data_IF_610795832493
#
_entry.id   IF_610795832493
#
_cell.length_a   1.000
_cell.length_b   1.000
_cell.length_c   1.000
_cell.angle_alpha   90.00
_cell.angle_beta   90.00
_cell.angle_gamma   90.00
#
_symmetry.space_group_name_H-M   'P 1'
#
loop_
_entity.id
_entity.type
_entity.pdbx_description
1 polymer ?
2 non-polymer ?
3 water ?
#
# COMPACT_ATOMS: atom_id res chain seq x y z
N UNK A 9 14.60 -2.71 -18.03
CA UNK A 9 15.41 -2.55 -16.82
C UNK A 9 14.64 -3.00 -15.60
N UNK A 10 15.03 -4.13 -15.03
CA UNK A 10 14.28 -4.73 -13.93
C UNK A 10 14.82 -4.39 -12.54
N UNK A 11 15.95 -3.68 -12.52
CA UNK A 11 16.55 -3.20 -11.29
C UNK A 11 16.96 -4.33 -10.35
N UNK A 12 17.13 -5.54 -10.88
CA UNK A 12 17.50 -6.66 -10.04
C UNK A 12 18.86 -6.52 -9.34
N UNK A 13 19.76 -5.70 -9.88
CA UNK A 13 21.04 -5.48 -9.22
C UNK A 13 20.90 -4.93 -7.78
N UNK A 14 19.79 -4.27 -7.48
CA UNK A 14 19.57 -3.75 -6.12
C UNK A 14 19.40 -4.85 -5.07
N UNK A 15 19.06 -6.05 -5.51
CA UNK A 15 19.01 -7.19 -4.59
C UNK A 15 20.40 -7.80 -4.33
N UNK A 16 21.39 -7.46 -5.16
CA UNK A 16 22.71 -8.06 -5.02
C UNK A 16 23.50 -7.47 -3.87
N UNK A 17 23.51 -6.16 -3.74
CA UNK A 17 24.42 -5.53 -2.81
C UNK A 17 23.98 -5.52 -1.35
N UNK A 18 24.76 -4.84 -0.49
CA UNK A 18 24.16 -4.34 0.75
C UNK A 18 22.82 -3.63 0.45
N UNK A 19 21.90 -3.74 1.40
CA UNK A 19 20.49 -3.40 1.17
C UNK A 19 20.25 -1.91 1.09
N UNK A 20 21.27 -1.13 1.45
CA UNK A 20 21.07 0.30 1.58
C UNK A 20 20.82 1.02 0.24
N UNK A 21 21.33 0.44 -0.85
CA UNK A 21 21.02 0.96 -2.19
C UNK A 21 19.55 0.68 -2.54
N UNK A 22 19.04 -0.49 -2.15
CA UNK A 22 17.66 -0.85 -2.43
C UNK A 22 16.73 0.08 -1.64
N UNK A 23 17.02 0.23 -0.36
CA UNK A 23 16.24 1.12 0.51
C UNK A 23 16.26 2.55 0.00
N UNK A 24 17.42 3.04 -0.43
CA UNK A 24 17.51 4.38 -0.97
C UNK A 24 16.62 4.47 -2.20
N UNK A 25 16.60 3.44 -3.02
CA UNK A 25 15.72 3.42 -4.20
C UNK A 25 14.24 3.47 -3.82
N UNK A 26 13.83 2.64 -2.86
CA UNK A 26 12.43 2.66 -2.43
C UNK A 26 12.01 4.02 -1.91
N UNK A 27 12.91 4.67 -1.18
CA UNK A 27 12.62 5.98 -0.63
C UNK A 27 12.39 6.98 -1.75
N UNK A 28 13.20 6.91 -2.81
CA UNK A 28 13.06 7.81 -3.97
C UNK A 28 11.74 7.63 -4.75
N UNK A 29 11.33 6.38 -4.98
CA UNK A 29 10.15 6.11 -5.80
C UNK A 29 8.85 6.21 -4.99
N UNK A 30 8.98 6.45 -3.70
CA UNK A 30 7.83 6.77 -2.87
C UNK A 30 7.13 7.99 -3.51
N UNK A 31 5.82 7.88 -3.72
CA UNK A 31 5.05 8.98 -4.35
C UNK A 31 5.21 10.32 -3.64
N UNK A 32 5.18 11.41 -4.41
CA UNK A 32 5.23 12.75 -3.83
C UNK A 32 3.95 12.99 -3.02
N UNK A 33 4.02 13.91 -2.07
CA UNK A 33 2.84 14.26 -1.30
C UNK A 33 1.78 14.81 -2.26
N UNK A 34 0.54 14.41 -2.08
CA UNK A 34 -0.54 14.96 -2.90
C UNK A 34 -1.26 16.04 -2.14
N UNK A 35 -1.80 17.01 -2.87
CA UNK A 35 -2.72 17.98 -2.30
C UNK A 35 -4.12 17.72 -2.83
N UNK A 36 -5.05 17.48 -1.92
CA UNK A 36 -6.42 17.23 -2.30
C UNK A 36 -7.23 18.51 -2.55
N UNK A 37 -6.83 19.61 -1.93
CA UNK A 37 -7.57 20.87 -2.10
C UNK A 37 -7.04 21.73 -3.25
N UNK A 38 -7.93 22.51 -3.88
CA UNK A 38 -7.58 23.49 -4.92
C UNK A 38 -6.42 24.40 -4.51
N UNK A 46 -12.75 23.07 -3.00
CA UNK A 46 -14.04 23.71 -2.67
C UNK A 46 -15.22 22.79 -3.00
N UNK A 47 -14.93 21.58 -3.45
CA UNK A 47 -15.95 20.57 -3.71
C UNK A 47 -16.44 20.01 -2.38
N UNK A 48 -17.63 19.37 -2.40
CA UNK A 48 -18.10 18.67 -1.20
C UNK A 48 -17.10 17.56 -0.82
N UNK A 49 -17.13 17.12 0.43
CA UNK A 49 -16.18 16.13 0.93
C UNK A 49 -16.08 14.89 0.06
N UNK A 50 -17.22 14.31 -0.29
CA UNK A 50 -17.21 13.07 -1.08
C UNK A 50 -16.47 13.25 -2.40
N UNK A 51 -16.73 14.36 -3.07
CA UNK A 51 -16.18 14.62 -4.40
C UNK A 51 -14.66 14.80 -4.36
N UNK A 52 -14.22 15.53 -3.35
CA UNK A 52 -12.80 15.76 -3.11
C UNK A 52 -12.09 14.43 -2.95
N UNK A 53 -12.64 13.56 -2.11
CA UNK A 53 -12.04 12.25 -1.86
C UNK A 53 -12.03 11.39 -3.13
N UNK A 54 -13.10 11.46 -3.92
CA UNK A 54 -13.16 10.74 -5.19
C UNK A 54 -12.05 11.18 -6.14
N UNK A 55 -11.93 12.49 -6.34
CA UNK A 55 -10.85 13.04 -7.14
C UNK A 55 -9.50 12.59 -6.61
N UNK A 56 -9.32 12.65 -5.29
CA UNK A 56 -8.04 12.24 -4.71
C UNK A 56 -7.79 10.76 -5.01
N UNK A 57 -8.83 9.94 -4.85
CA UNK A 57 -8.72 8.50 -5.10
C UNK A 57 -8.20 8.18 -6.49
N UNK A 58 -8.73 8.86 -7.51
CA UNK A 58 -8.31 8.61 -8.88
C UNK A 58 -6.81 8.83 -9.03
N UNK A 59 -6.30 9.88 -8.41
CA UNK A 59 -4.88 10.18 -8.48
C UNK A 59 -4.04 9.16 -7.70
N UNK A 60 -4.56 8.69 -6.56
CA UNK A 60 -3.89 7.64 -5.78
C UNK A 60 -3.78 6.35 -6.57
N UNK A 61 -4.77 6.06 -7.40
CA UNK A 61 -4.73 4.84 -8.19
C UNK A 61 -3.57 4.86 -9.18
N UNK A 62 -3.44 5.97 -9.89
CA UNK A 62 -2.40 6.13 -10.91
C UNK A 62 -1.03 6.07 -10.25
N UNK A 63 -0.88 6.82 -9.18
CA UNK A 63 0.35 6.86 -8.42
C UNK A 63 0.73 5.48 -7.87
N UNK A 64 -0.26 4.72 -7.41
CA UNK A 64 -0.03 3.36 -6.93
C UNK A 64 0.51 2.47 -8.05
N UNK A 65 -0.10 2.51 -9.22
CA UNK A 65 0.35 1.73 -10.37
C UNK A 65 1.80 2.09 -10.80
N UNK A 66 2.11 3.38 -10.91
CA UNK A 66 3.45 3.82 -11.29
C UNK A 66 4.48 3.41 -10.25
N UNK A 67 4.10 3.52 -8.98
CA UNK A 67 4.96 3.08 -7.90
C UNK A 67 5.29 1.60 -8.07
N UNK A 68 4.28 0.75 -8.24
CA UNK A 68 4.52 -0.69 -8.36
C UNK A 68 5.51 -1.05 -9.47
N UNK A 69 5.42 -0.36 -10.61
CA UNK A 69 6.23 -0.66 -11.78
C UNK A 69 7.67 -0.30 -11.53
N UNK A 70 7.91 0.56 -10.54
CA UNK A 70 9.26 0.96 -10.19
C UNK A 70 9.86 0.13 -9.04
N UNK A 71 9.14 -0.88 -8.57
CA UNK A 71 9.66 -1.73 -7.51
C UNK A 71 10.62 -2.76 -8.10
N UNK A 72 11.91 -2.73 -7.69
CA UNK A 72 12.88 -3.65 -8.26
C UNK A 72 12.33 -5.08 -8.30
N UNK A 73 12.45 -5.74 -9.46
CA UNK A 73 12.07 -7.14 -9.56
C UNK A 73 10.63 -7.34 -10.00
N UNK A 74 9.78 -6.35 -9.76
CA UNK A 74 8.40 -6.42 -10.20
C UNK A 74 8.30 -6.67 -11.71
N UNK A 75 9.12 -5.96 -12.47
CA UNK A 75 9.10 -6.03 -13.94
C UNK A 75 9.62 -7.35 -14.48
N UNK A 76 10.30 -8.11 -13.62
CA UNK A 76 10.79 -9.42 -14.02
C UNK A 76 9.63 -10.40 -14.17
N UNK A 77 8.55 -10.18 -13.41
CA UNK A 77 7.35 -11.02 -13.54
C UNK A 77 6.73 -10.88 -14.92
N UNK A 78 6.04 -11.91 -15.38
CA UNK A 78 5.37 -11.79 -16.68
C UNK A 78 4.40 -10.63 -16.58
N UNK A 79 4.12 -9.99 -17.71
CA UNK A 79 3.18 -8.90 -17.73
C UNK A 79 1.88 -9.35 -17.06
N UNK A 80 1.48 -10.57 -17.36
CA UNK A 80 0.23 -11.11 -16.85
C UNK A 80 0.25 -11.14 -15.32
N UNK A 81 1.33 -11.68 -14.76
CA UNK A 81 1.45 -11.74 -13.30
C UNK A 81 1.56 -10.35 -12.67
N UNK A 82 2.19 -9.41 -13.36
CA UNK A 82 2.28 -8.06 -12.81
C UNK A 82 0.88 -7.53 -12.57
N UNK A 83 0.02 -7.74 -13.57
CA UNK A 83 -1.32 -7.21 -13.51
C UNK A 83 -2.13 -7.96 -12.46
N UNK A 84 -1.95 -9.28 -12.42
CA UNK A 84 -2.67 -10.11 -11.46
C UNK A 84 -2.28 -9.74 -10.03
N UNK A 85 -0.98 -9.61 -9.77
CA UNK A 85 -0.50 -9.14 -8.47
C UNK A 85 -1.14 -7.79 -8.13
N UNK A 86 -0.99 -6.81 -9.01
CA UNK A 86 -1.53 -5.47 -8.75
C UNK A 86 -3.04 -5.44 -8.46
N UNK A 87 -3.82 -6.21 -9.22
CA UNK A 87 -5.26 -6.22 -9.03
C UNK A 87 -5.67 -6.72 -7.66
N UNK A 88 -4.83 -7.57 -7.09
CA UNK A 88 -5.17 -8.21 -5.82
C UNK A 88 -4.76 -7.42 -4.56
N UNK A 89 -3.78 -6.53 -4.67
CA UNK A 89 -3.28 -5.80 -3.51
C UNK A 89 -3.21 -4.29 -3.67
N UNK A 90 -3.63 -3.75 -4.80
CA UNK A 90 -3.53 -2.30 -4.96
C UNK A 90 -4.18 -1.56 -3.77
N UNK A 91 -5.27 -2.08 -3.24
CA UNK A 91 -5.95 -1.38 -2.14
C UNK A 91 -5.11 -1.42 -0.88
N UNK A 92 -4.43 -2.54 -0.65
CA UNK A 92 -3.51 -2.67 0.48
C UNK A 92 -2.40 -1.61 0.40
N UNK A 93 -1.79 -1.48 -0.76
CA UNK A 93 -0.74 -0.49 -0.93
C UNK A 93 -1.29 0.92 -0.63
N UNK A 94 -2.41 1.24 -1.25
CA UNK A 94 -3.05 2.54 -1.10
C UNK A 94 -3.36 2.81 0.37
N UNK A 95 -4.06 1.88 1.00
CA UNK A 95 -4.43 2.02 2.39
C UNK A 95 -3.21 2.17 3.30
N UNK A 96 -2.14 1.45 2.98
CA UNK A 96 -0.93 1.56 3.81
C UNK A 96 -0.36 2.99 3.73
N UNK A 97 -0.45 3.60 2.55
CA UNK A 97 -0.05 4.98 2.39
C UNK A 97 -0.83 5.92 3.30
N UNK A 98 -2.16 5.79 3.28
CA UNK A 98 -3.04 6.56 4.19
C UNK A 98 -2.64 6.39 5.67
N UNK A 99 -2.41 5.15 6.09
CA UNK A 99 -2.05 4.86 7.47
C UNK A 99 -0.69 5.51 7.76
N UNK A 100 0.20 5.41 6.79
CA UNK A 100 1.54 5.95 6.89
C UNK A 100 1.50 7.47 7.12
N UNK A 101 0.67 8.18 6.36
CA UNK A 101 0.58 9.63 6.56
C UNK A 101 -0.11 9.99 7.88
N UNK A 102 -0.85 9.05 8.46
CA UNK A 102 -1.59 9.31 9.68
C UNK A 102 -0.78 9.06 10.95
N UNK A 103 0.39 8.43 10.83
CA UNK A 103 1.14 8.03 12.01
C UNK A 103 1.45 9.16 13.01
N UNK A 104 1.80 10.36 12.53
CA UNK A 104 2.17 11.41 13.51
C UNK A 104 0.97 12.04 14.21
N UNK A 105 -0.22 11.70 13.75
CA UNK A 105 -1.42 12.35 14.23
C UNK A 105 -2.05 11.49 15.31
N UNK A 106 -3.06 12.02 15.99
CA UNK A 106 -3.78 11.23 16.97
C UNK A 106 -5.26 11.15 16.61
N UNK A 107 -5.72 9.94 16.29
CA UNK A 107 -7.11 9.70 15.95
C UNK A 107 -7.54 10.52 14.73
N UNK A 108 -6.61 10.71 13.82
CA UNK A 108 -6.91 11.40 12.59
C UNK A 108 -6.31 10.65 11.42
N UNK A 109 -6.89 10.88 10.25
CA UNK A 109 -6.47 10.24 9.01
C UNK A 109 -6.05 11.33 8.02
N UNK A 110 -4.80 11.27 7.59
CA UNK A 110 -4.25 12.20 6.61
C UNK A 110 -4.39 11.61 5.23
N UNK A 111 -5.56 11.79 4.65
CA UNK A 111 -5.81 11.29 3.31
C UNK A 111 -4.88 11.97 2.32
N UNK A 112 -4.49 13.21 2.64
CA UNK A 112 -3.54 13.97 1.83
C UNK A 112 -2.92 15.05 2.70
N UNK A 113 -1.86 15.68 2.20
CA UNK A 113 -1.19 16.75 2.93
C UNK A 113 -2.23 17.68 3.56
N UNK A 114 -3.22 18.07 2.76
CA UNK A 114 -4.19 19.09 3.13
C UNK A 114 -5.59 18.54 3.34
N UNK A 115 -5.69 17.26 3.69
CA UNK A 115 -7.00 16.66 3.92
C UNK A 115 -6.91 15.62 5.03
N UNK A 116 -7.28 16.06 6.22
CA UNK A 116 -7.09 15.29 7.45
C UNK A 116 -8.43 15.21 8.14
N UNK A 117 -8.92 14.01 8.36
CA UNK A 117 -10.26 13.81 8.92
C UNK A 117 -10.20 12.97 10.19
N UNK A 118 -11.05 13.29 11.17
CA UNK A 118 -11.21 12.41 12.31
C UNK A 118 -12.32 11.43 11.98
N UNK A 119 -12.69 10.59 12.92
CA UNK A 119 -13.69 9.57 12.65
C UNK A 119 -15.00 10.17 12.14
N UNK A 120 -15.45 11.24 12.80
CA UNK A 120 -16.72 11.86 12.46
C UNK A 120 -16.68 12.53 11.10
N UNK A 121 -15.53 13.12 10.79
CA UNK A 121 -15.32 13.73 9.49
C UNK A 121 -15.32 12.70 8.37
N UNK A 122 -14.80 11.50 8.64
CA UNK A 122 -14.79 10.43 7.65
C UNK A 122 -16.23 9.97 7.38
N UNK A 123 -16.96 9.76 8.46
CA UNK A 123 -18.36 9.34 8.38
C UNK A 123 -19.14 10.36 7.55
N UNK A 124 -18.91 11.63 7.82
CA UNK A 124 -19.63 12.70 7.11
C UNK A 124 -19.15 12.83 5.67
N UNK A 125 -17.99 12.23 5.37
CA UNK A 125 -17.46 12.29 4.01
C UNK A 125 -17.83 11.04 3.20
N UNK A 126 -18.73 10.24 3.73
CA UNK A 126 -19.26 9.09 3.02
C UNK A 126 -18.54 7.76 3.26
N UNK A 127 -17.60 7.74 4.19
CA UNK A 127 -16.74 6.57 4.41
C UNK A 127 -17.32 5.56 5.40
N UNK A 128 -18.56 5.81 5.82
CA UNK A 128 -19.23 4.94 6.76
C UNK A 128 -18.37 4.75 8.00
N UNK A 129 -18.09 3.50 8.32
CA UNK A 129 -17.25 3.19 9.49
C UNK A 129 -15.80 2.92 9.11
N UNK A 130 -15.41 3.27 7.88
CA UNK A 130 -14.04 3.06 7.45
C UNK A 130 -13.10 3.91 8.31
N UNK A 131 -13.61 5.05 8.78
CA UNK A 131 -12.83 5.89 9.66
C UNK A 131 -12.27 5.06 10.81
N UNK A 132 -13.15 4.30 11.47
CA UNK A 132 -12.73 3.47 12.59
C UNK A 132 -11.78 2.38 12.13
N UNK A 133 -12.09 1.73 11.01
CA UNK A 133 -11.26 0.60 10.53
C UNK A 133 -9.84 1.06 10.18
N UNK A 134 -9.76 2.17 9.46
CA UNK A 134 -8.46 2.72 9.11
C UNK A 134 -7.67 3.12 10.35
N UNK A 135 -8.30 3.79 11.30
CA UNK A 135 -7.61 4.18 12.54
C UNK A 135 -7.13 2.97 13.33
N UNK A 136 -7.85 1.87 13.24
CA UNK A 136 -7.41 0.63 13.87
C UNK A 136 -6.06 0.20 13.30
N UNK A 137 -5.93 0.27 11.97
CA UNK A 137 -4.68 -0.05 11.29
C UNK A 137 -3.60 0.92 11.74
N UNK A 138 -3.93 2.22 11.74
CA UNK A 138 -2.98 3.26 12.12
C UNK A 138 -2.41 3.01 13.52
N UNK A 139 -3.28 2.64 14.46
CA UNK A 139 -2.86 2.40 15.84
C UNK A 139 -1.94 1.21 15.95
N UNK A 140 -2.24 0.17 15.16
CA UNK A 140 -1.39 -1.03 15.13
C UNK A 140 0.04 -0.69 14.66
N UNK A 141 0.15 0.26 13.72
CA UNK A 141 1.47 0.67 13.24
C UNK A 141 2.16 1.70 14.14
N UNK A 142 1.37 2.58 14.74
CA UNK A 142 1.91 3.58 15.66
C UNK A 142 2.55 2.89 16.85
N UNK A 143 1.99 1.74 17.25
CA UNK A 143 2.54 0.98 18.37
C UNK A 143 3.99 0.52 18.13
N UNK A 144 4.39 0.39 16.86
CA UNK A 144 5.74 -0.08 16.54
C UNK A 144 6.71 1.09 16.29
N UNK A 145 6.15 2.29 16.19
CA UNK A 145 6.94 3.48 15.85
C UNK A 145 7.81 3.24 14.59
N UNK A 146 7.16 3.10 13.45
CA UNK A 146 7.84 2.85 12.19
C UNK A 146 8.85 3.94 11.88
N UNK A 147 9.95 3.56 11.24
CA UNK A 147 10.71 4.55 10.51
C UNK A 147 10.32 4.45 9.05
N UNK A 148 10.64 5.49 8.29
CA UNK A 148 10.24 5.57 6.90
C UNK A 148 10.82 4.42 6.05
N UNK A 149 12.04 3.99 6.36
CA UNK A 149 12.68 2.86 5.68
C UNK A 149 11.89 1.56 5.87
N UNK A 150 11.33 1.39 7.07
CA UNK A 150 10.58 0.19 7.38
C UNK A 150 9.27 0.19 6.58
N UNK A 151 8.60 1.34 6.57
CA UNK A 151 7.39 1.51 5.79
C UNK A 151 7.58 1.18 4.30
N UNK A 152 8.56 1.75 3.63
CA UNK A 152 8.73 1.42 2.20
C UNK A 152 9.09 -0.06 2.00
N UNK A 153 9.89 -0.64 2.88
CA UNK A 153 10.22 -2.05 2.74
C UNK A 153 8.96 -2.89 2.95
N UNK A 154 8.20 -2.56 3.99
CA UNK A 154 6.98 -3.30 4.30
C UNK A 154 5.98 -3.18 3.16
N UNK A 155 5.87 -1.98 2.60
CA UNK A 155 4.92 -1.75 1.53
C UNK A 155 5.27 -2.55 0.27
N UNK A 156 6.55 -2.54 -0.09
CA UNK A 156 7.03 -3.33 -1.22
C UNK A 156 6.76 -4.80 -0.99
N UNK A 157 6.99 -5.24 0.25
CA UNK A 157 6.74 -6.63 0.65
C UNK A 157 5.27 -6.98 0.56
N UNK A 158 4.40 -6.06 0.95
CA UNK A 158 2.96 -6.30 0.85
C UNK A 158 2.54 -6.51 -0.60
N UNK A 159 3.16 -5.76 -1.51
CA UNK A 159 2.89 -5.92 -2.92
C UNK A 159 3.24 -7.34 -3.35
N UNK A 160 4.42 -7.80 -2.93
CA UNK A 160 4.95 -9.08 -3.36
C UNK A 160 4.32 -10.24 -2.63
N UNK A 161 3.55 -9.94 -1.58
CA UNK A 161 2.94 -11.02 -0.80
C UNK A 161 1.49 -11.24 -1.20
N UNK A 162 1.14 -10.73 -2.38
CA UNK A 162 -0.15 -10.99 -3.01
C UNK A 162 -0.48 -12.48 -3.04
N UNK A 163 -1.76 -12.81 -2.84
CA UNK A 163 -2.21 -14.18 -2.98
C UNK A 163 -3.24 -14.32 -4.09
N UNK A 164 -3.05 -13.56 -5.16
CA UNK A 164 -3.96 -13.65 -6.31
C UNK A 164 -4.09 -15.09 -6.79
N UNK A 165 -5.34 -15.52 -6.96
CA UNK A 165 -5.64 -16.82 -7.56
C UNK A 165 -5.17 -16.93 -9.01
N UNK A 166 -4.91 -15.81 -9.66
CA UNK A 166 -4.58 -15.79 -11.10
C UNK A 166 -3.10 -15.73 -11.44
N UNK A 167 -2.25 -15.95 -10.45
CA UNK A 167 -0.81 -15.93 -10.70
C UNK A 167 -0.37 -17.18 -11.45
N UNK A 168 0.37 -17.01 -12.54
CA UNK A 168 0.75 -18.15 -13.36
C UNK A 168 2.15 -18.70 -13.07
N UNK A 169 3.06 -17.84 -12.64
CA UNK A 169 4.36 -18.28 -12.18
C UNK A 169 4.52 -18.04 -10.69
N UNK A 170 4.06 -18.99 -9.90
CA UNK A 170 4.00 -18.85 -8.45
C UNK A 170 5.38 -18.83 -7.79
N UNK A 171 6.34 -19.50 -8.40
CA UNK A 171 7.68 -19.49 -7.81
C UNK A 171 8.39 -18.16 -8.13
N UNK A 172 8.05 -17.56 -9.27
CA UNK A 172 8.62 -16.27 -9.61
C UNK A 172 8.15 -15.20 -8.62
N UNK A 173 6.88 -15.25 -8.25
CA UNK A 173 6.35 -14.32 -7.25
C UNK A 173 6.96 -14.67 -5.92
N UNK A 174 7.04 -15.96 -5.62
CA UNK A 174 7.67 -16.38 -4.38
C UNK A 174 9.08 -15.78 -4.28
N UNK A 175 9.86 -15.83 -5.36
CA UNK A 175 11.22 -15.35 -5.27
C UNK A 175 11.28 -13.83 -5.02
N UNK A 176 10.40 -13.06 -5.67
CA UNK A 176 10.32 -11.63 -5.41
C UNK A 176 9.99 -11.37 -3.93
N UNK A 177 8.98 -12.07 -3.42
CA UNK A 177 8.56 -11.94 -2.01
C UNK A 177 9.71 -12.27 -1.06
N UNK A 178 10.40 -13.38 -1.33
CA UNK A 178 11.57 -13.75 -0.52
C UNK A 178 12.66 -12.68 -0.53
N UNK A 179 12.93 -12.10 -1.70
CA UNK A 179 14.01 -11.12 -1.81
C UNK A 179 13.67 -9.86 -1.03
N UNK A 180 12.39 -9.46 -1.06
CA UNK A 180 12.00 -8.26 -0.30
C UNK A 180 11.98 -8.53 1.20
N UNK A 181 11.57 -9.74 1.58
CA UNK A 181 11.62 -10.12 2.98
C UNK A 181 13.07 -10.09 3.47
N UNK A 182 13.99 -10.67 2.70
CA UNK A 182 15.39 -10.69 3.10
C UNK A 182 15.96 -9.27 3.17
N UNK A 183 15.52 -8.40 2.25
CA UNK A 183 15.87 -6.99 2.33
C UNK A 183 15.44 -6.40 3.68
N UNK A 184 14.20 -6.63 4.08
CA UNK A 184 13.71 -6.11 5.36
C UNK A 184 14.62 -6.59 6.49
N UNK A 185 14.91 -7.89 6.49
CA UNK A 185 15.77 -8.49 7.52
C UNK A 185 17.16 -7.85 7.54
N UNK A 186 17.76 -7.71 6.36
CA UNK A 186 19.10 -7.17 6.28
C UNK A 186 19.08 -5.73 6.74
N UNK A 187 18.05 -4.97 6.34
CA UNK A 187 17.93 -3.60 6.82
C UNK A 187 17.92 -3.56 8.34
N UNK A 188 17.09 -4.40 8.93
CA UNK A 188 16.94 -4.40 10.39
C UNK A 188 18.26 -4.78 11.06
N UNK A 189 18.92 -5.80 10.50
CA UNK A 189 20.14 -6.33 11.08
C UNK A 189 21.24 -5.28 11.11
N UNK A 190 21.20 -4.36 10.15
CA UNK A 190 22.24 -3.36 10.01
C UNK A 190 21.95 -2.00 10.63
N UNK A 191 20.82 -1.85 11.34
CA UNK A 191 20.55 -0.59 12.00
C UNK A 191 21.60 -0.34 13.08
N UNK A 196 16.09 -15.87 19.08
CA UNK A 196 15.14 -14.77 19.23
C UNK A 196 15.57 -13.45 18.62
N UNK A 197 16.30 -13.50 17.49
CA UNK A 197 16.87 -12.33 16.83
C UNK A 197 16.14 -11.01 16.97
N UNK A 198 16.82 -9.97 17.45
CA UNK A 198 16.18 -8.67 17.71
C UNK A 198 15.82 -7.94 16.42
N UNK A 199 16.35 -8.44 15.31
CA UNK A 199 16.03 -7.91 13.99
C UNK A 199 14.64 -8.41 13.59
N UNK A 201 13.29 -9.97 15.14
CA UNK A 201 12.04 -9.81 15.86
C UNK A 201 11.34 -8.50 15.53
N UNK A 202 12.13 -7.46 15.31
CA UNK A 202 11.60 -6.20 14.83
C UNK A 202 10.89 -6.46 13.49
N UNK A 203 11.53 -7.18 12.58
CA UNK A 203 10.94 -7.50 11.28
C UNK A 203 9.63 -8.27 11.42
N UNK A 204 9.61 -9.29 12.27
CA UNK A 204 8.40 -10.05 12.49
C UNK A 204 7.25 -9.18 12.99
N UNK A 205 7.56 -8.20 13.84
CA UNK A 205 6.51 -7.37 14.38
C UNK A 205 5.85 -6.53 13.29
N UNK A 206 6.64 -6.10 12.31
CA UNK A 206 6.06 -5.40 11.16
C UNK A 206 5.19 -6.38 10.36
N UNK A 207 5.69 -7.60 10.14
CA UNK A 207 4.95 -8.61 9.36
C UNK A 207 3.61 -8.92 10.00
N UNK A 208 3.55 -8.87 11.33
CA UNK A 208 2.33 -9.25 12.04
C UNK A 208 1.19 -8.23 11.88
N UNK A 209 1.48 -7.10 11.27
CA UNK A 209 0.46 -6.11 10.95
C UNK A 209 -0.13 -6.32 9.55
N UNK A 210 0.47 -7.21 8.77
CA UNK A 210 -0.01 -7.44 7.41
C UNK A 210 -1.42 -8.06 7.36
N UNK A 211 -1.74 -8.94 8.33
CA UNK A 211 -3.12 -9.43 8.27
C UNK A 211 -4.15 -8.32 8.44
N UNK A 212 -3.95 -7.40 9.39
CA UNK A 212 -4.89 -6.31 9.56
C UNK A 212 -4.86 -5.43 8.32
N UNK A 213 -3.70 -5.29 7.71
CA UNK A 213 -3.62 -4.46 6.49
C UNK A 213 -4.55 -5.01 5.40
N UNK A 214 -4.47 -6.31 5.13
CA UNK A 214 -5.30 -6.94 4.10
C UNK A 214 -6.79 -6.82 4.45
N UNK A 215 -7.12 -7.13 5.70
CA UNK A 215 -8.48 -7.00 6.22
C UNK A 215 -9.05 -5.59 6.04
N UNK A 216 -8.23 -4.59 6.38
CA UNK A 216 -8.66 -3.21 6.25
C UNK A 216 -8.99 -2.91 4.80
N UNK A 217 -8.12 -3.33 3.86
CA UNK A 217 -8.39 -3.14 2.43
C UNK A 217 -9.70 -3.82 1.98
N UNK A 218 -9.94 -5.04 2.44
CA UNK A 218 -11.19 -5.72 2.16
C UNK A 218 -12.38 -4.92 2.69
N UNK A 219 -12.22 -4.33 3.87
CA UNK A 219 -13.31 -3.56 4.47
C UNK A 219 -13.64 -2.33 3.62
N UNK A 220 -12.60 -1.68 3.11
CA UNK A 220 -12.79 -0.52 2.24
C UNK A 220 -13.55 -0.91 0.97
N UNK A 221 -13.14 -2.03 0.36
CA UNK A 221 -13.80 -2.49 -0.85
C UNK A 221 -15.25 -2.86 -0.58
N UNK A 222 -15.51 -3.53 0.54
CA UNK A 222 -16.86 -3.95 0.89
C UNK A 222 -17.78 -2.75 1.09
N UNK A 223 -17.23 -1.68 1.70
CA UNK A 223 -18.00 -0.47 1.90
C UNK A 223 -18.44 0.17 0.57
N UNK A 224 -17.53 0.24 -0.39
CA UNK A 224 -17.88 0.89 -1.65
C UNK A 224 -18.72 0.00 -2.56
N UNK A 225 -18.59 -1.32 -2.41
CA UNK A 225 -19.43 -2.24 -3.17
C UNK A 225 -20.80 -2.42 -2.54
N UNK A 226 -20.91 -2.08 -1.26
CA UNK A 226 -22.13 -2.36 -0.50
C UNK A 226 -22.28 -3.86 -0.34
N UNK A 227 -23.02 -4.30 0.67
CA UNK A 227 -23.12 -5.75 0.92
C UNK A 227 -24.57 -6.26 1.10
N UNK A 229 -23.38 -8.35 -2.06
CA UNK A 229 -22.33 -7.54 -2.68
C UNK A 229 -22.82 -6.81 -3.93
N UNK A 230 -23.45 -5.66 -3.72
CA UNK A 230 -24.24 -4.98 -4.74
C UNK A 230 -23.47 -4.43 -5.95
N UNK A 231 -22.47 -3.57 -5.73
CA UNK A 231 -21.67 -3.03 -6.83
C UNK A 231 -21.94 -1.56 -7.13
N UNK A 232 -22.35 -0.82 -6.10
CA UNK A 232 -22.65 0.61 -6.19
C UNK A 232 -21.48 1.44 -6.73
N UNK A 233 -20.29 1.19 -6.19
CA UNK A 233 -19.07 1.86 -6.63
C UNK A 233 -18.04 0.77 -6.94
N UNK A 234 -17.97 0.33 -8.21
CA UNK A 234 -17.20 -0.86 -8.58
C UNK A 234 -15.71 -0.56 -8.76
N UNK A 235 -14.99 -0.45 -7.65
CA UNK A 235 -13.60 -0.04 -7.70
C UNK A 235 -12.68 -1.00 -8.46
N UNK A 236 -12.96 -2.30 -8.44
CA UNK A 236 -12.14 -3.25 -9.18
C UNK A 236 -12.15 -2.93 -10.69
N UNK A 237 -13.33 -2.66 -11.23
CA UNK A 237 -13.46 -2.25 -12.63
C UNK A 237 -12.73 -0.94 -12.90
N UNK A 238 -13.00 0.07 -12.07
CA UNK A 238 -12.30 1.33 -12.18
C UNK A 238 -10.78 1.11 -12.19
N UNK A 239 -10.30 0.28 -11.26
CA UNK A 239 -8.86 0.05 -11.19
C UNK A 239 -8.36 -0.62 -12.48
N UNK A 240 -9.06 -1.66 -12.91
CA UNK A 240 -8.64 -2.41 -14.08
C UNK A 240 -8.50 -1.48 -15.26
N UNK A 241 -9.55 -0.70 -15.54
CA UNK A 241 -9.51 0.23 -16.65
C UNK A 241 -8.27 1.11 -16.61
N UNK A 242 -7.97 1.67 -15.45
CA UNK A 242 -6.76 2.48 -15.32
C UNK A 242 -5.50 1.63 -15.49
N UNK A 243 -5.51 0.41 -14.96
CA UNK A 243 -4.36 -0.49 -15.05
C UNK A 243 -4.02 -0.79 -16.52
N UNK A 244 -5.02 -1.19 -17.30
CA UNK A 244 -4.75 -1.58 -18.67
C UNK A 244 -4.44 -0.39 -19.56
N UNK A 245 -4.88 0.79 -19.15
CA UNK A 245 -4.53 2.02 -19.85
C UNK A 245 -3.06 2.40 -19.64
N UNK A 246 -2.48 1.95 -18.52
CA UNK A 246 -1.11 2.33 -18.19
C UNK A 246 -0.12 1.23 -18.54
N UNK A 247 -0.57 -0.02 -18.47
CA UNK A 247 0.25 -1.16 -18.85
C UNK A 247 -0.18 -1.68 -20.22
X LIG B 1 -12.58 6.40 -2.91
X LIG B 1 -9.11 8.70 -1.19
X LIG B 1 -8.15 7.88 -0.46
X LIG B 1 -6.70 8.30 -0.40
X LIG B 1 -8.55 6.66 0.21
X LIG B 1 -10.41 4.95 0.79
X LIG B 1 -15.66 8.87 0.10
X LIG B 1 -14.34 8.55 -0.28
X LIG B 1 -14.08 7.99 -1.52
X LIG B 1 -14.87 8.32 -2.71
X LIG B 1 -14.51 7.69 -3.97
X LIG B 1 -15.35 7.86 -5.23
X LIG B 1 -16.54 7.22 -5.28
X LIG B 1 -17.69 7.34 -3.93
X LIG B 1 -19.16 7.48 -4.80
X LIG B 1 -20.24 7.77 -4.34
X LIG B 1 -18.83 7.83 -6.24
X LIG B 1 -17.37 7.32 -6.58
X LIG B 1 -16.85 7.62 -7.60
X LIG B 1 -13.36 6.72 -4.09
X LIG B 1 -12.93 7.02 -1.66
X LIG B 1 -12.22 6.65 -0.50
X LIG B 1 -10.89 7.09 -0.58
X LIG B 1 -10.51 8.30 -1.26
X LIG B 1 -5.64 8.59 -0.30
X LIG B 1 -9.93 6.27 0.16
X LIG B 1 -10.87 4.14 -0.19
X LIG B 1 -11.47 5.14 1.63
X LIG B 1 -9.35 4.38 1.45
#
# INVERSE_FOLDING_TARGET
MGSSHHHHHHLEVLFQGPVNALVSHLLVVEPEKLYAMPDPAGPDGHLPAVATLCDLFDREIVVTISWAKSIPGFSSLSLSDQMSVLQSVWMEVLVLGVAQRSLPLQDELAFAEDLVLDEEGARAAGLGELGAALLQLVRRLQALRLEREEYVLLKALALANSDSVHIEDAEAVEQLREALHEALLEYEAGRAGPGGGAERRRAGRLLLTLPLLRQTAGKVLAHFYGVKLEGKVPMHKLFLEMLEAMMD
5FB C15 C20 C21 C22 C24 C26 C01 O02 C03 C04 C05 C06 C07 S08 C09 O10 N11 C12 O13 C14 C16 O17 C18 C19 N23 C25 F27 F28 F29
#
